data_IF_885870392599
#
_entry.id   IF_885870392599
#
_cell.length_a   1.000
_cell.length_b   1.000
_cell.length_c   1.000
_cell.angle_alpha   90.00
_cell.angle_beta   90.00
_cell.angle_gamma   90.00
#
_symmetry.space_group_name_H-M   'P 1'
#
loop_
_entity.id
_entity.type
_entity.pdbx_description
1 polymer ?
#
# COMPACT_ATOMS: atom_id res chain seq x y z
N UNK A 1 -13.92 -15.44 -31.18
CA UNK A 1 -13.82 -15.34 -29.87
C UNK A 1 -13.08 -13.66 -29.59
N UNK A 2 -14.27 -12.93 -28.54
CA UNK A 2 -13.24 -11.92 -28.41
C UNK A 2 -13.14 -11.78 -27.16
N UNK A 3 -11.68 -11.19 -26.78
CA UNK A 3 -11.56 -10.54 -25.48
C UNK A 3 -11.88 -11.08 -24.64
N UNK A 4 -10.76 -12.27 -23.66
CA UNK A 4 -10.92 -11.66 -22.45
C UNK A 4 -10.14 -10.58 -21.87
N UNK A 5 -10.72 -9.18 -22.24
CA UNK A 5 -10.48 -7.96 -21.29
C UNK A 5 -10.26 -8.21 -19.89
N UNK A 6 -9.76 -8.88 -19.79
CA UNK A 6 -9.27 -8.95 -17.75
C UNK A 6 -9.32 -8.13 -17.82
N UNK A 7 -10.24 -6.59 -16.90
CA UNK A 7 -10.14 -5.80 -15.92
C UNK A 7 -8.78 -6.39 -14.83
N UNK A 8 -7.59 -5.23 -15.52
CA UNK A 8 -6.58 -5.11 -14.75
C UNK A 8 -7.36 -4.21 -13.34
N UNK A 9 -7.60 -5.14 -12.40
CA UNK A 9 -7.77 -4.53 -11.12
C UNK A 9 -7.20 -4.02 -10.71
N UNK A 10 -6.77 -2.30 -11.46
CA UNK A 10 -6.12 -1.77 -10.86
C UNK A 10 -5.76 -1.39 -9.43
N UNK A 11 -4.78 -1.88 -8.62
CA UNK A 11 -4.11 -2.06 -7.33
C UNK A 11 -3.69 -0.56 -7.02
N UNK A 12 -4.86 -0.30 -6.12
CA UNK A 12 -4.69 1.44 -5.74
C UNK A 12 -3.61 1.51 -4.54
N UNK A 13 -3.57 2.38 -4.09
CA UNK A 13 -2.26 2.86 -2.64
C UNK A 13 -3.20 2.36 -1.56
N UNK A 14 -4.35 2.84 -1.48
CA UNK A 14 -5.49 2.29 -0.38
C UNK A 14 -5.50 0.61 -0.38
N UNK A 15 -5.45 -0.12 -1.18
CA UNK A 15 -5.05 -1.50 -1.45
C UNK A 15 -3.72 -1.94 -0.68
N UNK A 16 -2.83 -1.73 -0.87
CA UNK A 16 -1.42 -1.61 -0.76
C UNK A 16 -1.66 -1.17 1.17
N UNK A 17 -2.22 -0.75 1.32
CA UNK A 17 -2.11 -0.17 2.73
C UNK A 17 -3.18 -1.10 3.21
N UNK A 18 -4.05 -1.55 3.00
CA UNK A 18 -4.86 -2.11 3.34
C UNK A 18 -4.46 -3.71 3.81
N UNK A 19 -3.87 -4.39 2.53
CA UNK A 19 -3.27 -5.60 2.70
C UNK A 19 -1.49 -5.62 3.75
N UNK A 20 -1.07 -4.49 3.65
CA UNK A 20 0.14 -4.41 4.53
C UNK A 20 -0.45 -4.48 6.34
N UNK A 21 -1.43 -3.57 6.13
CA UNK A 21 -2.41 -3.47 7.53
C UNK A 21 -2.37 -5.19 7.76
N UNK A 22 -3.73 -5.87 7.16
CA UNK A 22 -3.79 -7.03 7.21
C UNK A 22 -2.55 -8.03 7.71
N UNK A 23 -1.58 -7.89 6.91
CA UNK A 23 -0.05 -8.55 7.58
C UNK A 23 0.44 -8.18 8.50
N UNK A 24 0.33 -7.35 8.94
CA UNK A 24 1.10 -6.41 10.22
C UNK A 24 0.04 -6.99 11.48
N UNK A 25 -1.33 -7.39 10.85
CA UNK A 25 -2.66 -7.74 12.28
C UNK A 25 -2.30 -9.19 12.56
N UNK A 26 -1.76 -10.05 11.40
CA UNK A 26 -1.91 -11.28 11.05
C UNK A 26 -0.33 -11.83 11.86
N UNK A 27 0.85 -11.11 11.77
CA UNK A 27 2.46 -10.73 12.64
C UNK A 27 2.04 -10.60 14.01
N UNK A 28 2.03 -11.44 14.91
CA UNK A 28 2.58 -10.98 16.65
C UNK A 28 3.48 -9.81 16.53
N UNK A 29 3.79 -9.10 16.03
CA UNK A 29 4.67 -8.67 15.81
C UNK A 29 4.68 -6.74 16.48
N UNK A 30 5.81 -6.50 17.71
CA UNK A 30 5.32 -5.01 17.59
C UNK A 30 6.05 -3.60 16.37
N UNK A 31 4.70 -2.79 16.20
CA UNK A 31 5.18 -1.81 15.51
C UNK A 31 6.21 -0.55 15.75
N UNK A 32 7.15 -0.50 14.64
CA UNK A 32 8.31 0.40 15.14
C UNK A 32 8.15 2.05 15.05
N UNK A 33 8.94 2.46 15.36
CA UNK A 33 8.96 4.15 15.04
C UNK A 33 8.00 4.96 15.35
N UNK A 34 6.97 4.41 16.90
CA UNK A 34 6.22 5.08 17.72
C UNK A 34 5.11 5.06 16.81
N UNK A 35 4.70 4.41 15.79
CA UNK A 35 3.16 4.09 15.18
C UNK A 35 2.33 3.14 16.53
N UNK A 36 1.40 3.85 16.74
CA UNK A 36 0.53 3.27 17.62
C UNK A 36 -0.28 1.62 17.20
N UNK A 37 -0.63 1.69 16.41
CA UNK A 37 -1.16 0.67 15.31
C UNK A 37 -0.94 0.42 14.07
N UNK A 38 -1.59 -0.93 13.66
CA UNK A 38 -0.64 -1.41 12.02
C UNK A 38 -1.60 -0.39 10.94
N UNK A 39 -2.03 0.29 11.35
CA UNK A 39 -2.47 1.17 10.20
C UNK A 39 -1.76 2.42 10.04
N UNK A 40 -1.22 2.97 11.38
CA UNK A 40 0.19 4.03 11.03
C UNK A 40 1.37 3.47 10.09
N UNK A 41 1.73 2.15 11.02
CA UNK A 41 3.02 1.04 10.06
C UNK A 41 2.60 1.05 8.65
N UNK A 42 1.45 0.56 8.54
CA UNK A 42 1.11 0.23 6.88
C UNK A 42 1.56 1.14 6.28
N UNK A 43 0.45 2.23 6.60
CA UNK A 43 0.58 3.86 5.72
C UNK A 43 1.78 3.85 5.57
N UNK A 44 3.01 4.46 6.46
CA UNK A 44 4.22 4.66 6.68
C UNK A 44 5.13 3.58 5.48
N UNK A 45 4.92 2.13 5.61
CA UNK A 45 5.44 1.22 4.83
C UNK A 45 5.10 1.67 3.73
N UNK A 46 4.34 2.07 3.22
CA UNK A 46 4.08 1.88 1.56
C UNK A 46 3.67 2.89 1.19
N UNK A 47 4.12 4.21 1.46
CA UNK A 47 4.81 5.50 1.19
C UNK A 47 5.72 5.16 0.94
N UNK A 48 6.62 4.94 2.14
CA UNK A 48 7.90 4.61 2.08
C UNK A 48 8.60 3.99 0.47
N UNK A 49 8.24 2.59 0.94
CA UNK A 49 8.26 1.82 -0.41
C UNK A 49 8.01 2.69 -2.17
N UNK A 50 6.75 3.61 -2.30
CA UNK A 50 6.53 4.02 -3.39
C UNK A 50 7.16 5.50 -3.58
N UNK A 51 8.23 6.01 -2.46
CA UNK A 51 8.65 7.47 -2.25
C UNK A 51 7.34 8.24 -2.32
N UNK A 52 6.61 8.43 -1.78
CA UNK A 52 5.36 9.25 -1.56
C UNK A 52 5.76 10.34 -0.79
N UNK A 53 5.12 11.47 -0.71
CA UNK A 53 5.59 12.60 0.11
C UNK A 53 4.71 12.28 1.41
N UNK A 54 4.44 12.45 2.81
CA UNK A 54 4.04 12.33 3.84
C UNK A 54 2.63 12.90 3.94
N UNK A 55 2.84 14.18 3.34
CA UNK A 55 1.81 15.38 3.23
C UNK A 55 0.45 15.08 2.36
N UNK A 56 0.62 14.19 1.32
CA UNK A 56 -0.25 14.07 0.18
C UNK A 56 -1.05 12.43 0.21
N UNK A 57 -0.81 11.73 1.07
CA UNK A 57 -1.38 10.60 1.19
C UNK A 57 -2.63 10.47 0.96
N UNK A 58 -3.84 11.04 1.66
CA UNK A 58 -4.90 11.32 1.83
C UNK A 58 -5.60 11.42 -0.06
N UNK A 59 -5.27 12.21 -0.52
CA UNK A 59 -5.02 12.48 -1.84
C UNK A 59 -5.08 11.54 -3.01
N UNK A 60 -4.00 10.76 -2.86
CA UNK A 60 -3.20 9.85 -3.34
C UNK A 60 -3.93 8.29 -3.49
N UNK A 61 -4.50 8.25 -2.26
CA UNK A 61 -5.39 6.72 -1.78
C UNK A 61 -5.98 5.77 -2.96
N UNK A 62 -6.50 7.01 -3.86
CA UNK A 62 -7.07 6.44 -5.54
C UNK A 62 -6.21 5.66 -6.53
N UNK A 63 -4.57 6.39 -6.21
CA UNK A 63 -3.64 6.64 -7.19
C UNK A 63 -3.34 4.92 -7.68
N UNK A 64 -3.56 4.23 -8.48
CA UNK A 64 -3.02 3.22 -9.30
C UNK A 64 -1.79 2.64 -8.83
N UNK A 65 -0.86 1.94 -8.38
CA UNK A 65 -0.42 0.75 -8.34
C UNK A 65 0.70 0.46 -9.27
N UNK A 66 1.53 0.46 -9.62
CA UNK A 66 2.13 -0.35 -10.89
C UNK A 66 2.94 -1.23 -10.29
N UNK A 67 3.16 -2.64 -10.26
CA UNK A 67 4.25 -3.67 -9.94
C UNK A 67 5.56 -3.76 -10.66
N UNK A 68 6.03 -2.33 -11.24
CA UNK A 68 6.89 -2.43 -12.42
C UNK A 68 8.03 -1.20 -11.29
N UNK A 69 7.66 -0.87 -10.55
CA UNK A 69 8.38 0.13 -9.43
C UNK A 69 9.33 -0.50 -8.95
N UNK A 70 9.29 -1.74 -8.06
CA UNK A 70 10.38 -2.46 -7.17
C UNK A 70 11.43 -2.83 -7.72
N UNK A 71 12.12 -2.53 -8.51
CA UNK A 71 13.41 -2.99 -9.05
C UNK A 71 14.46 -1.65 -9.16
N UNK A 72 14.85 -1.18 -7.77
CA UNK A 72 15.82 -0.79 -7.70
C UNK A 72 16.88 -1.31 -6.18
#
# INVERSE_FOLDING_TARGET
>A
MLSSMGKSSEITLANCIDAARAQLEATDIDYGQGSEDAEQEASWLVIHALDIEDNDIDSELDRPVSRDGQNK
#
